data_IF_927434052071
#
_entry.id   IF_927434052071
#
_cell.length_a   1.000
_cell.length_b   1.000
_cell.length_c   1.000
_cell.angle_alpha   90.00
_cell.angle_beta   90.00
_cell.angle_gamma   90.00
#
_symmetry.space_group_name_H-M   'P 1'
#
loop_
_entity.id
_entity.type
_entity.pdbx_description
1 polymer ?
#
# COMPACT_ATOMS: atom_id res chain seq x y z
N UNK A 1 19.39 52.31 -70.48
CA UNK A 1 19.56 50.95 -69.83
C UNK A 1 19.02 51.28 -68.59
N UNK A 2 18.15 51.66 -68.76
CA UNK A 2 17.96 51.12 -66.76
C UNK A 2 16.56 49.95 -66.76
N UNK A 3 16.69 49.19 -65.94
CA UNK A 3 16.37 47.66 -65.48
C UNK A 3 14.94 48.31 -64.80
N UNK A 4 14.04 47.27 -65.24
CA UNK A 4 13.11 47.30 -64.21
C UNK A 4 13.26 46.43 -62.75
N UNK A 5 12.02 47.16 -61.77
CA UNK A 5 11.92 46.23 -60.59
C UNK A 5 9.74 46.37 -60.71
N UNK A 6 9.73 45.65 -60.75
CA UNK A 6 8.04 44.91 -60.33
C UNK A 6 7.98 45.16 -58.98
N UNK A 7 7.22 45.34 -58.20
CA UNK A 7 7.31 45.07 -56.46
C UNK A 7 5.97 43.91 -56.45
N UNK A 8 6.37 42.59 -56.43
CA UNK A 8 5.19 41.61 -56.15
C UNK A 8 5.07 41.69 -54.63
N UNK A 9 3.95 42.32 -54.26
CA UNK A 9 3.69 42.39 -52.99
C UNK A 9 3.29 40.55 -52.51
N UNK A 10 4.05 39.96 -51.49
CA UNK A 10 3.73 38.51 -51.35
C UNK A 10 2.80 38.78 -49.80
N UNK A 11 1.47 38.66 -49.83
CA UNK A 11 0.82 38.85 -48.87
C UNK A 11 1.24 36.92 -48.14
N UNK A 12 1.93 37.26 -47.07
CA UNK A 12 2.08 36.62 -45.72
C UNK A 12 0.50 36.16 -45.40
N UNK A 13 0.06 35.15 -45.63
CA UNK A 13 -0.91 34.95 -44.59
C UNK A 13 -0.66 34.28 -43.50
N UNK A 14 -0.46 35.25 -42.41
CA UNK A 14 -0.51 34.74 -41.10
C UNK A 14 -1.63 33.42 -40.60
N UNK A 15 -1.46 32.37 -40.62
CA UNK A 15 -2.14 30.94 -40.06
C UNK A 15 -2.30 31.31 -38.53
N UNK A 16 -3.70 32.23 -38.42
CA UNK A 16 -3.83 31.55 -37.04
C UNK A 16 -3.88 30.49 -36.36
N UNK A 17 -2.45 30.59 -35.06
CA UNK A 17 -2.03 29.36 -34.44
C UNK A 17 -3.26 29.81 -33.63
N UNK A 18 -4.58 28.76 -33.52
CA UNK A 18 -5.22 28.56 -32.24
C UNK A 18 -5.00 27.63 -31.39
N UNK A 19 -4.01 28.79 -30.19
CA UNK A 19 -3.66 28.55 -29.08
C UNK A 19 -5.01 27.72 -28.59
N UNK A 20 -4.54 26.30 -27.91
CA UNK A 20 -5.43 25.75 -27.28
C UNK A 20 -5.80 26.32 -26.16
N UNK A 21 -7.01 26.96 -25.63
CA UNK A 21 -7.47 28.11 -24.32
C UNK A 21 -7.13 26.47 -23.23
N UNK A 22 -6.67 26.26 -22.78
CA UNK A 22 -6.35 25.21 -21.23
C UNK A 22 -7.18 26.23 -19.56
N UNK A 23 -8.00 25.60 -19.82
CA UNK A 23 -8.66 26.23 -18.21
C UNK A 23 -7.31 25.67 -16.96
N UNK A 24 -6.71 25.37 -17.37
CA UNK A 24 -5.46 24.57 -16.01
C UNK A 24 -4.47 24.23 -16.65
N UNK A 25 -3.21 25.04 -16.84
CA UNK A 25 -1.79 24.53 -16.58
C UNK A 25 -1.49 23.57 -16.04
N UNK A 26 -1.57 22.24 -16.20
CA UNK A 26 -0.63 21.31 -15.33
C UNK A 26 0.62 21.52 -14.17
N UNK A 27 1.53 21.65 -14.86
CA UNK A 27 2.17 22.90 -13.85
C UNK A 27 2.71 24.16 -14.34
N UNK A 28 2.98 25.10 -13.81
CA UNK A 28 3.47 26.58 -13.74
C UNK A 28 5.32 26.33 -13.65
N UNK A 29 6.00 26.68 -14.51
CA UNK A 29 7.47 26.63 -14.59
C UNK A 29 7.86 27.87 -13.33
N UNK A 30 8.60 27.67 -12.61
CA UNK A 30 8.72 28.27 -11.28
C UNK A 30 9.44 29.58 -11.87
N UNK A 31 9.16 30.79 -11.61
CA UNK A 31 9.50 31.86 -12.86
C UNK A 31 10.69 32.64 -11.38
N UNK A 32 11.52 31.80 -10.82
CA UNK A 32 12.71 31.95 -9.56
C UNK A 32 13.52 31.24 -9.04
N UNK A 33 14.94 30.86 -8.89
CA UNK A 33 15.45 30.22 -8.05
C UNK A 33 14.43 30.17 -6.52
N UNK A 34 13.75 29.66 -6.13
CA UNK A 34 13.05 29.91 -5.33
C UNK A 34 12.42 28.62 -4.72
N UNK A 35 12.07 28.02 -3.67
CA UNK A 35 11.35 27.12 -3.53
C UNK A 35 9.42 27.63 -3.63
N UNK A 36 8.69 27.69 -4.29
CA UNK A 36 7.65 28.41 -4.55
C UNK A 36 7.17 27.57 -3.05
N UNK A 37 6.53 28.55 -2.31
CA UNK A 37 6.38 28.08 -0.76
C UNK A 37 5.36 26.54 -0.75
N UNK A 38 6.20 25.66 -0.29
CA UNK A 38 5.01 24.49 -0.54
C UNK A 38 5.19 23.98 1.10
N UNK A 39 3.68 24.73 1.58
CA UNK A 39 3.60 24.14 2.99
C UNK A 39 3.87 23.16 3.00
N UNK A 40 4.60 22.32 4.49
CA UNK A 40 4.94 21.23 4.71
C UNK A 40 4.23 20.17 4.41
N UNK A 41 2.75 20.38 4.36
CA UNK A 41 1.74 19.68 4.06
C UNK A 41 1.77 18.71 2.41
N UNK A 42 2.31 19.59 1.65
CA UNK A 42 1.85 19.65 0.64
C UNK A 42 3.06 18.68 0.05
N UNK A 43 4.22 19.07 1.15
CA UNK A 43 5.45 18.29 0.55
C UNK A 43 5.57 16.60 1.63
N UNK A 44 4.71 16.80 2.26
CA UNK A 44 4.54 15.28 3.12
C UNK A 44 3.47 14.48 2.75
N UNK A 45 2.75 15.38 1.93
CA UNK A 45 1.26 14.15 0.60
C UNK A 45 2.28 14.07 0.09
N UNK A 46 2.84 14.80 -1.08
CA UNK A 46 4.06 14.42 -1.67
C UNK A 46 4.86 13.00 -1.84
N UNK A 47 5.89 12.75 -0.49
CA UNK A 47 6.60 12.50 -0.01
C UNK A 47 5.78 10.80 -0.16
N UNK A 48 4.33 10.83 0.93
CA UNK A 48 3.67 9.84 0.86
C UNK A 48 2.74 9.02 0.11
N UNK A 49 2.64 9.70 -1.40
CA UNK A 49 2.50 9.03 -2.26
C UNK A 49 3.90 8.73 -3.29
N UNK A 50 5.12 9.17 -2.93
CA UNK A 50 6.09 8.89 -3.24
C UNK A 50 6.57 7.20 -2.67
N UNK A 51 6.32 7.75 -1.54
CA UNK A 51 6.46 6.29 -0.54
C UNK A 51 5.57 4.75 -1.10
N UNK A 52 4.47 5.31 -1.32
CA UNK A 52 3.01 4.44 -1.41
C UNK A 52 3.56 3.93 -3.09
N UNK A 53 4.03 4.83 -3.76
CA UNK A 53 4.67 4.65 -5.57
C UNK A 53 5.73 3.64 -5.21
N UNK A 54 6.40 3.33 -4.11
CA UNK A 54 7.78 3.08 -4.26
C UNK A 54 8.92 3.35 -4.87
N UNK A 55 8.61 4.95 -5.26
CA UNK A 55 9.36 6.46 -5.56
C UNK A 55 10.78 6.12 -4.30
N UNK A 56 9.93 6.22 -3.22
CA UNK A 56 11.26 6.41 -2.11
C UNK A 56 10.79 5.18 -1.12
N UNK A 57 12.10 4.48 -0.70
CA UNK A 57 11.98 3.55 -0.32
C UNK A 57 13.49 2.99 0.99
N UNK A 58 12.97 1.92 1.52
CA UNK A 58 14.93 1.97 2.32
C UNK A 58 14.58 2.78 3.42
N UNK A 59 13.81 3.68 4.16
CA UNK A 59 13.80 4.83 4.80
C UNK A 59 13.38 4.19 6.31
N UNK A 60 14.14 4.37 7.08
CA UNK A 60 14.23 4.36 8.66
C UNK A 60 12.92 4.31 9.37
N UNK A 61 12.80 5.72 9.09
CA UNK A 61 11.75 6.88 9.96
C UNK A 61 11.16 7.64 8.65
N UNK A 62 9.95 7.97 9.32
CA UNK A 62 9.29 8.90 8.46
C UNK A 62 10.06 10.42 8.94
N UNK A 63 10.08 11.11 7.67
CA UNK A 63 10.50 12.50 8.10
C UNK A 63 10.09 13.36 9.29
N UNK A 64 10.55 13.91 9.97
CA UNK A 64 10.15 14.81 11.42
C UNK A 64 8.89 15.27 10.77
N UNK A 65 9.20 16.52 10.20
CA UNK A 65 8.45 17.76 9.51
C UNK A 65 7.38 17.15 9.38
N UNK A 66 6.99 15.85 8.56
CA UNK A 66 5.83 15.06 8.63
C UNK A 66 4.94 13.97 9.06
N UNK A 67 5.37 14.32 10.53
CA UNK A 67 4.86 13.36 11.23
C UNK A 67 3.14 14.36 11.26
N UNK A 68 3.26 15.39 11.78
CA UNK A 68 1.49 16.06 11.94
C UNK A 68 1.03 15.67 10.80
N UNK A 69 1.33 15.62 9.60
CA UNK A 69 0.89 15.38 8.41
C UNK A 69 0.67 14.02 8.22
N UNK A 70 1.18 12.84 8.65
CA UNK A 70 0.93 11.51 8.67
C UNK A 70 -0.30 11.30 9.33
N UNK A 71 0.37 12.06 11.18
CA UNK A 71 -1.25 11.45 11.37
C UNK A 71 -2.39 12.21 11.54
N UNK A 72 -2.18 13.62 10.67
CA UNK A 72 -3.82 14.10 9.94
C UNK A 72 -4.63 13.24 9.34
N UNK A 73 -3.07 12.29 8.06
CA UNK A 73 -3.84 11.48 7.32
C UNK A 73 -3.98 9.94 7.49
N UNK A 74 -4.09 9.64 8.58
CA UNK A 74 -4.60 8.54 9.34
C UNK A 74 -5.81 8.83 10.29
N UNK A 75 -5.61 10.00 10.97
CA UNK A 75 -6.85 9.95 11.50
C UNK A 75 -8.06 10.67 10.80
N UNK A 76 -7.92 11.04 9.93
CA UNK A 76 -8.61 12.71 8.82
C UNK A 76 -9.47 11.71 8.24
N UNK A 77 -9.39 10.67 8.01
CA UNK A 77 -10.33 9.64 7.10
C UNK A 77 -10.47 9.44 5.90
N UNK A 78 -9.04 10.29 5.66
CA UNK A 78 -8.16 9.52 4.06
C UNK A 78 -7.70 8.39 4.32
N UNK A 79 -6.95 7.53 5.05
CA UNK A 79 -6.21 6.34 5.01
C UNK A 79 -7.47 5.25 5.04
N UNK A 80 -8.72 5.42 5.70
CA UNK A 80 -10.00 4.78 5.43
C UNK A 80 -10.48 4.90 4.02
N UNK A 81 -10.86 6.20 3.55
CA UNK A 81 -11.58 6.02 2.35
C UNK A 81 -10.04 5.60 1.09
N UNK A 82 -8.96 5.39 1.30
CA UNK A 82 -8.07 4.88 0.06
C UNK A 82 -7.93 3.38 0.86
N UNK A 83 -8.02 2.95 1.77
CA UNK A 83 -7.87 1.44 2.46
C UNK A 83 -9.53 0.76 1.86
N UNK A 84 -10.78 1.61 2.28
CA UNK A 84 -11.80 1.03 1.34
C UNK A 84 -11.72 0.99 -0.28
N UNK A 85 -11.19 1.87 -0.60
CA UNK A 85 -11.00 1.80 -2.35
C UNK A 85 -10.14 0.44 -2.66
N UNK A 86 -9.23 0.19 -1.94
CA UNK A 86 -8.12 -0.99 -2.16
C UNK A 86 -8.87 -2.48 -1.92
N UNK A 87 -9.96 -2.30 -0.83
CA UNK A 87 -10.24 -3.17 -0.25
C UNK A 87 -11.92 -3.84 -1.65
N UNK A 88 -12.27 -2.28 -1.86
CA UNK A 88 -13.36 -2.94 -2.78
C UNK A 88 -13.21 -3.09 -4.28
N UNK A 89 -12.00 -3.04 -4.65
CA UNK A 89 -11.12 -3.26 -5.43
C UNK A 89 -10.50 -4.81 -5.90
N UNK A 90 -10.42 -5.56 -4.35
CA UNK A 90 -10.18 -6.96 -4.50
C UNK A 90 -11.40 -7.10 -4.77
N UNK A 91 -12.73 -6.66 -3.61
CA UNK A 91 -13.70 -7.72 -3.96
C UNK A 91 -14.25 -7.48 -5.00
N UNK A 92 -14.28 -6.73 -5.85
CA UNK A 92 -15.26 -6.56 -7.68
C UNK A 92 -14.27 -7.16 -8.54
N UNK A 93 -12.64 -7.42 -8.24
CA UNK A 93 -11.98 -8.43 -8.85
C UNK A 93 -12.44 -9.73 -8.92
N UNK A 94 -12.46 -10.44 -7.74
CA UNK A 94 -12.66 -11.36 -7.04
C UNK A 94 -14.54 -11.83 -7.22
N UNK A 95 -15.31 -10.95 -7.22
CA UNK A 95 -16.26 -11.44 -8.16
C UNK A 95 -16.91 -11.74 -9.22
N UNK A 96 -15.42 -10.83 -10.29
CA UNK A 96 -15.73 -11.15 -11.55
C UNK A 96 -15.27 -12.63 -12.25
N UNK A 97 -14.33 -13.40 -11.14
CA UNK A 97 -13.53 -14.46 -11.00
C UNK A 97 -15.05 -15.69 -11.13
N UNK A 98 -14.94 -16.91 -11.44
CA UNK A 98 -15.45 -17.84 -11.63
C UNK A 98 -14.75 -19.11 -10.63
N UNK A 99 -15.14 -18.72 -9.44
CA UNK A 99 -14.60 -19.13 -7.77
C UNK A 99 -13.97 -20.49 -8.13
N UNK A 100 -12.95 -21.20 -7.86
CA UNK A 100 -12.32 -22.95 -8.06
C UNK A 100 -12.27 -23.15 -6.25
N UNK A 101 -12.24 -24.23 -6.13
CA UNK A 101 -12.34 -24.98 -4.69
C UNK A 101 -10.67 -24.67 -4.31
N UNK A 102 -9.72 -24.23 -5.02
CA UNK A 102 -8.73 -24.29 -4.66
C UNK A 102 -8.22 -22.74 -5.02
N UNK A 103 -9.19 -21.91 -4.76
CA UNK A 103 -8.58 -20.33 -5.10
C UNK A 103 -8.76 -19.79 -3.68
N UNK A 104 -7.64 -19.19 -3.39
CA UNK A 104 -7.26 -18.23 -2.40
C UNK A 104 -6.98 -17.02 -2.51
N UNK A 105 -7.28 -16.31 -1.19
CA UNK A 105 -7.05 -15.00 -1.16
C UNK A 105 -6.23 -14.63 -0.02
N UNK A 106 -4.63 -14.29 -0.66
CA UNK A 106 -3.74 -14.25 1.01
C UNK A 106 -3.83 -12.82 1.26
N UNK A 107 -3.88 -12.61 3.22
CA UNK A 107 -3.92 -11.11 3.32
C UNK A 107 -2.46 -11.33 4.32
N UNK A 108 -1.95 -10.19 3.94
CA UNK A 108 -0.89 -9.68 5.36
C UNK A 108 -1.42 -9.71 6.33
N UNK A 109 -0.89 -9.90 7.87
CA UNK A 109 -1.31 -9.64 9.02
C UNK A 109 -1.38 -8.30 9.69
N UNK A 110 0.01 -7.60 10.11
CA UNK A 110 0.44 -6.43 10.66
C UNK A 110 0.17 -5.39 9.61
N UNK A 111 -0.80 -3.84 9.84
CA UNK A 111 -1.15 -3.21 9.01
C UNK A 111 -1.92 -3.21 7.55
N UNK A 112 -2.65 -4.95 7.67
CA UNK A 112 -3.18 -4.93 6.84
C UNK A 112 -4.86 -5.57 7.17
N UNK A 113 -4.71 -6.32 7.81
CA UNK A 113 -6.14 -7.33 9.01
C UNK A 113 -6.40 -6.65 10.13
N UNK A 114 -4.72 -6.70 10.95
CA UNK A 114 -4.92 -5.92 12.38
C UNK A 114 -4.43 -4.90 12.18
N UNK A 115 -4.63 -4.06 12.73
CA UNK A 115 -4.10 -2.45 12.82
C UNK A 115 -3.01 -2.11 13.87
N UNK A 116 -1.85 -1.36 13.78
CA UNK A 116 -0.42 -0.84 14.40
C UNK A 116 -0.48 -0.22 14.32
N UNK A 117 -1.66 0.98 14.30
CA UNK A 117 -1.85 2.16 14.16
C UNK A 117 -1.76 2.46 16.07
N UNK A 118 -2.82 1.89 16.99
CA UNK A 118 -2.65 2.01 18.25
C UNK A 118 -1.34 2.38 18.94
N UNK A 119 -0.34 1.30 18.31
CA UNK A 119 1.30 1.55 18.68
C UNK A 119 1.75 2.52 18.10
N UNK A 120 1.70 2.91 16.60
CA UNK A 120 2.28 3.57 16.32
C UNK A 120 2.11 5.12 16.52
N UNK A 121 0.85 5.81 16.74
CA UNK A 121 0.36 6.73 17.13
C UNK A 121 1.02 7.13 18.92
N UNK A 122 1.37 6.35 19.72
CA UNK A 122 2.14 6.38 20.70
C UNK A 122 3.47 6.40 20.65
N UNK A 123 4.11 6.03 19.04
CA UNK A 123 5.24 6.21 19.12
C UNK A 123 5.40 6.98 18.13
N UNK A 124 5.42 8.05 17.52
CA UNK A 124 5.56 9.27 16.74
C UNK A 124 5.21 9.21 15.25
N UNK A 125 4.08 8.37 15.06
CA UNK A 125 3.54 8.02 13.69
C UNK A 125 5.10 7.31 12.56
N UNK A 126 5.89 6.72 13.52
CA UNK A 126 6.84 6.43 12.30
C UNK A 126 8.14 7.14 12.75
N UNK A 127 8.49 8.31 13.25
CA UNK A 127 9.78 8.79 13.51
C UNK A 127 10.60 8.21 14.49
N UNK A 128 10.37 7.44 15.15
CA UNK A 128 10.85 6.81 16.35
C UNK A 128 11.46 5.60 15.30
N UNK A 129 12.90 4.99 15.71
CA UNK A 129 13.70 4.28 14.95
C UNK A 129 12.88 2.65 15.48
N UNK A 130 12.48 1.89 14.91
CA UNK A 130 11.89 0.56 15.32
C UNK A 130 12.44 -0.29 16.10
N UNK A 131 11.81 -0.86 17.17
CA UNK A 131 12.73 -1.80 18.06
C UNK A 131 11.46 -2.85 18.02
N UNK A 132 12.07 -4.46 18.04
CA UNK A 132 11.32 -4.86 17.70
C UNK A 132 10.80 -5.88 19.04
N UNK A 133 12.07 -5.69 19.52
CA UNK A 133 11.41 -6.25 21.74
C UNK A 133 10.32 -5.73 21.86
N UNK A 134 10.49 -4.32 22.09
CA UNK A 134 9.20 -3.43 22.84
C UNK A 134 8.11 -3.09 21.55
N UNK A 135 8.00 -3.76 20.44
CA UNK A 135 6.77 -3.81 19.60
C UNK A 135 6.11 -5.18 19.82
N UNK A 136 6.89 -6.34 20.70
CA UNK A 136 6.36 -7.52 20.81
C UNK A 136 5.93 -7.46 22.24
N UNK A 137 6.40 -6.70 22.91
CA UNK A 137 6.33 -6.60 23.94
C UNK A 137 5.06 -5.74 24.35
N UNK A 138 5.08 -4.68 23.96
CA UNK A 138 4.06 -3.19 24.37
C UNK A 138 2.71 -3.60 23.47
N UNK A 139 2.86 -4.53 22.45
CA UNK A 139 1.85 -4.37 21.37
C UNK A 139 1.53 -6.06 20.93
N UNK A 140 2.24 -7.04 20.57
CA UNK A 140 1.88 -7.74 19.55
C UNK A 140 1.59 -9.05 20.60
N UNK A 141 2.39 -8.87 21.94
CA UNK A 141 1.92 -10.01 22.79
C UNK A 141 0.46 -9.85 23.76
N UNK A 142 0.09 -8.24 23.44
CA UNK A 142 -1.36 -8.28 24.51
C UNK A 142 -2.18 -8.70 23.67
N UNK A 143 -2.43 -8.97 21.84
CA UNK A 143 -3.04 -9.91 21.07
C UNK A 143 -4.38 -8.99 21.34
N UNK A 144 -4.25 -7.64 21.36
CA UNK A 144 -5.59 -6.91 21.49
C UNK A 144 -5.40 -5.65 19.93
N UNK A 145 -4.47 -5.56 18.82
CA UNK A 145 -5.15 -5.22 17.61
C UNK A 145 -5.93 -5.31 17.04
N UNK A 146 -6.63 -4.46 16.78
CA UNK A 146 -7.47 -3.92 16.28
C UNK A 146 -7.95 -4.51 15.28
N UNK A 147 -8.80 -4.86 14.09
CA UNK A 147 -9.09 -4.67 13.04
C UNK A 147 -8.95 -4.02 12.37
N UNK A 148 -8.46 -3.48 11.14
CA UNK A 148 -8.55 -2.84 9.83
C UNK A 148 -10.28 -2.78 9.11
N UNK A 149 -11.07 -2.07 9.47
CA UNK A 149 -12.08 -1.95 9.65
C UNK A 149 -13.08 -2.63 7.79
N UNK A 150 -12.27 -1.84 6.92
CA UNK A 150 -12.49 -2.14 5.60
C UNK A 150 -11.83 -3.48 5.09
N UNK A 151 -11.01 -3.80 5.60
CA UNK A 151 -10.53 -5.23 5.45
C UNK A 151 -11.22 -6.17 5.68
N UNK A 152 -11.75 -5.76 7.30
CA UNK A 152 -12.53 -7.20 7.85
C UNK A 152 -14.26 -7.03 6.61
N UNK A 153 -14.51 -6.14 6.97
CA UNK A 153 -15.89 -5.87 5.74
C UNK A 153 -15.58 -6.85 4.40
N UNK A 154 -14.33 -6.62 3.45
CA UNK A 154 -13.65 -7.31 2.74
C UNK A 154 -14.02 -8.55 2.87
N UNK A 155 -13.45 -9.38 3.98
CA UNK A 155 -12.77 -10.81 4.35
C UNK A 155 -13.93 -11.11 4.19
N UNK A 156 -14.95 -10.56 5.09
CA UNK A 156 -16.71 -11.40 5.61
C UNK A 156 -17.02 -11.29 3.69
N UNK A 157 -17.03 -10.78 3.15
CA UNK A 157 -17.65 -10.48 1.47
C UNK A 157 -16.98 -11.81 0.91
N UNK A 158 -15.47 -11.39 0.57
CA UNK A 158 -14.53 -12.80 0.05
C UNK A 158 -15.18 -14.54 0.67
N UNK A 159 -15.41 -14.64 1.72
CA UNK A 159 -16.05 -15.40 2.39
C UNK A 159 -17.78 -15.85 1.34
N UNK A 160 -18.10 -14.70 1.44
CA UNK A 160 -19.38 -15.15 0.82
C UNK A 160 -19.41 -15.50 -0.80
N UNK A 161 -17.82 -15.10 -1.41
CA UNK A 161 -17.97 -16.04 -2.68
C UNK A 161 -17.45 -17.14 -2.84
N UNK A 162 -17.13 -17.98 -1.61
CA UNK A 162 -16.50 -19.48 -1.33
C UNK A 162 -15.27 -19.55 -1.55
N UNK A 163 -14.58 -18.01 -1.52
CA UNK A 163 -12.89 -18.46 -1.53
C UNK A 163 -12.42 -18.53 0.23
N UNK A 164 -11.45 -19.16 -0.18
CA UNK A 164 -10.29 -19.57 0.81
C UNK A 164 -9.54 -18.45 1.31
N UNK A 165 -9.66 -18.47 2.85
CA UNK A 165 -8.40 -17.16 3.25
C UNK A 165 -7.37 -17.64 3.65
N UNK A 166 -5.96 -17.25 3.33
CA UNK A 166 -4.70 -17.35 3.65
C UNK A 166 -4.13 -16.21 4.43
N UNK A 167 -3.48 -16.41 5.66
CA UNK A 167 -2.60 -15.54 6.50
C UNK A 167 -1.44 -15.79 6.19
N UNK A 168 -0.58 -14.56 5.98
CA UNK A 168 0.56 -14.76 5.78
C UNK A 168 1.81 -13.74 6.45
N UNK A 169 2.29 -13.59 7.65
CA UNK A 169 2.79 -12.62 8.13
C UNK A 169 4.20 -13.16 8.60
N UNK A 170 4.85 -11.92 8.73
CA UNK A 170 6.61 -11.76 9.03
C UNK A 170 6.44 -12.08 10.76
N UNK A 171 5.09 -12.31 11.30
CA UNK A 171 5.12 -12.65 12.93
C UNK A 171 6.11 -13.70 12.83
N UNK A 172 6.96 -14.00 14.10
CA UNK A 172 7.87 -15.05 14.39
C UNK A 172 6.74 -16.28 14.87
N UNK A 173 6.97 -17.90 14.87
CA UNK A 173 5.96 -18.95 15.11
C UNK A 173 5.95 -18.83 17.07
N UNK A 174 6.61 -18.57 17.55
CA UNK A 174 5.99 -18.39 18.69
C UNK A 174 5.39 -17.59 19.27
N UNK A 175 4.69 -16.72 18.33
CA UNK A 175 3.67 -15.56 18.13
C UNK A 175 2.30 -16.27 17.71
N UNK A 176 2.66 -17.92 17.61
CA UNK A 176 1.15 -18.22 16.55
C UNK A 176 0.26 -18.14 17.44
N UNK A 177 -0.15 -18.78 18.34
CA UNK A 177 -1.29 -18.17 19.32
C UNK A 177 -1.87 -17.23 19.80
N UNK A 178 -0.91 -16.09 20.55
CA UNK A 178 -1.59 -14.82 20.25
C UNK A 178 -2.03 -14.20 19.09
N UNK A 179 -1.36 -14.28 18.18
CA UNK A 179 -1.96 -14.27 16.59
C UNK A 179 -3.25 -14.42 16.33
N UNK A 180 -3.70 -15.77 16.71
CA UNK A 180 -4.46 -16.76 16.40
C UNK A 180 -6.18 -15.94 17.14
N UNK A 181 -5.47 -15.75 18.58
CA UNK A 181 -6.09 -15.26 19.55
C UNK A 181 -6.97 -13.42 19.05
N UNK A 182 -5.62 -13.15 18.74
CA UNK A 182 -6.12 -11.58 18.36
C UNK A 182 -6.93 -11.32 17.06
N UNK A 183 -6.47 -12.66 15.88
CA UNK A 183 -7.18 -12.52 14.37
C UNK A 183 -9.26 -12.74 15.32
N UNK A 184 -9.43 -13.96 16.02
CA UNK A 184 -10.72 -14.08 16.58
C UNK A 184 -11.20 -13.22 17.66
N UNK A 185 -10.43 -12.63 17.97
CA UNK A 185 -11.20 -11.54 18.91
C UNK A 185 -11.51 -10.06 17.93
N UNK A 186 -10.54 -9.67 16.56
CA UNK A 186 -10.75 -8.60 15.96
C UNK A 186 -11.93 -9.21 15.04
N UNK A 187 -12.61 -10.39 14.98
CA UNK A 187 -13.71 -10.56 13.91
C UNK A 187 -13.58 -11.64 12.82
N UNK A 188 -12.34 -12.43 12.50
CA UNK A 188 -11.87 -12.95 11.85
C UNK A 188 -11.77 -14.52 12.22
N UNK A 189 -12.34 -14.76 11.96
CA UNK A 189 -13.17 -16.63 12.71
C UNK A 189 -12.47 -17.63 11.75
N UNK A 190 -12.90 -17.90 10.24
CA UNK A 190 -12.40 -18.58 9.27
C UNK A 190 -11.20 -18.31 8.78
N UNK A 191 -10.24 -19.31 8.29
CA UNK A 191 -8.85 -19.32 7.23
C UNK A 191 -8.33 -20.61 7.54
N UNK A 192 -7.97 -20.70 5.78
CA UNK A 192 -7.17 -22.18 5.72
C UNK A 192 -6.09 -22.14 5.98
N UNK A 193 -5.23 -21.23 5.92
CA UNK A 193 -4.01 -21.43 6.40
C UNK A 193 -3.48 -20.21 7.74
N UNK A 194 -2.80 -20.03 8.44
CA UNK A 194 -1.77 -19.06 8.88
C UNK A 194 -0.82 -19.63 9.04
N UNK A 195 0.32 -18.93 8.36
CA UNK A 195 1.77 -18.92 7.46
C UNK A 195 2.64 -17.75 8.75
N UNK A 196 3.11 -18.18 9.49
CA UNK A 196 4.32 -17.31 10.37
C UNK A 196 5.69 -17.93 9.74
N UNK A 197 6.58 -16.67 10.41
CA UNK A 197 7.85 -16.97 9.85
C UNK A 197 8.69 -18.32 11.13
N UNK A 198 9.51 -18.82 10.80
CA UNK A 198 10.54 -19.68 11.46
C UNK A 198 11.54 -18.81 12.20
N UNK A 199 12.26 -18.42 13.15
CA UNK A 199 13.03 -18.09 13.81
C UNK A 199 14.61 -18.07 13.15
N UNK A 200 14.89 -19.30 12.87
CA UNK A 200 15.59 -19.93 12.04
C UNK A 200 15.67 -19.75 10.20
N UNK A 201 15.19 -18.57 9.90
CA UNK A 201 14.86 -18.29 8.59
C UNK A 201 15.49 -16.66 8.48
N UNK A 202 16.34 -16.77 7.89
CA UNK A 202 17.02 -15.85 7.96
C UNK A 202 16.70 -14.48 6.41
N UNK A 203 15.79 -15.43 5.74
CA UNK A 203 15.30 -14.76 4.90
C UNK A 203 15.00 -13.23 5.07
N UNK A 204 14.80 -12.05 3.97
CA UNK A 204 13.97 -10.82 4.35
C UNK A 204 12.82 -11.26 4.10
N UNK A 205 11.99 -9.87 4.58
CA UNK A 205 10.38 -10.32 4.02
C UNK A 205 9.96 -10.77 2.97
N UNK A 206 10.69 -10.31 1.56
CA UNK A 206 10.61 -10.83 0.37
C UNK A 206 10.44 -11.75 -0.02
N UNK A 207 11.51 -12.01 0.45
CA UNK A 207 12.29 -14.18 -0.29
C UNK A 207 11.49 -14.60 0.53
N UNK A 208 11.02 -14.55 2.08
CA UNK A 208 10.02 -15.42 3.09
C UNK A 208 9.40 -15.67 2.18
N UNK A 209 8.33 -14.89 2.00
CA UNK A 209 7.09 -14.67 1.32
C UNK A 209 6.53 -15.21 0.44
N UNK A 210 8.08 -14.69 -1.03
CA UNK A 210 7.98 -15.86 -2.12
C UNK A 210 8.11 -17.16 -2.05
N UNK A 211 9.04 -17.24 -0.70
CA UNK A 211 9.06 -19.05 -0.57
C UNK A 211 7.61 -19.25 -0.36
N UNK A 212 7.17 -18.65 0.38
CA UNK A 212 5.65 -19.46 1.35
C UNK A 212 4.91 -19.56 -0.14
N UNK A 213 4.37 -18.42 -0.49
CA UNK A 213 3.73 -18.35 -1.74
C UNK A 213 4.20 -19.48 -3.05
N UNK A 214 5.37 -19.77 -2.89
CA UNK A 214 5.70 -20.84 -3.74
C UNK A 214 5.47 -22.28 -3.23
N UNK A 215 5.74 -22.64 -1.61
CA UNK A 215 4.68 -24.00 -1.46
C UNK A 215 3.54 -24.07 -1.41
N UNK A 216 2.55 -23.08 -1.41
CA UNK A 216 1.11 -22.83 -1.75
C UNK A 216 0.57 -23.23 -2.81
N UNK A 217 1.20 -22.28 -4.06
CA UNK A 217 1.41 -23.16 -5.76
C UNK A 217 1.28 -24.60 -5.52
N UNK A 218 2.34 -24.88 -5.09
CA UNK A 218 3.34 -26.34 -5.17
C UNK A 218 2.30 -27.39 -4.58
N UNK A 219 1.50 -26.46 -3.53
CA UNK A 219 0.45 -27.38 -2.56
C UNK A 219 -1.14 -27.67 -3.79
N UNK A 220 -1.24 -27.15 -4.96
CA UNK A 220 -2.11 -26.66 -5.87
C UNK A 220 -3.00 -25.36 -5.32
N UNK A 221 -3.03 -25.01 -4.67
CA UNK A 221 -3.94 -23.62 -4.12
C UNK A 221 -3.44 -22.33 -5.18
N UNK A 222 -4.41 -22.34 -6.60
CA UNK A 222 -4.63 -20.65 -7.08
C UNK A 222 -4.64 -19.31 -6.09
N UNK A 223 -3.59 -18.71 -6.20
CA UNK A 223 -3.30 -17.59 -5.27
C UNK A 223 -4.33 -16.63 -6.62
N UNK A 224 -5.63 -16.05 -6.33
CA UNK A 224 -6.20 -15.48 -7.05
C UNK A 224 -5.83 -13.80 -6.72
N UNK A 225 -5.91 -13.54 -5.71
CA UNK A 225 -5.36 -12.16 -5.14
C UNK A 225 -4.21 -12.29 -3.89
N UNK A 226 -3.34 -11.02 -3.68
CA UNK A 226 -2.36 -11.16 -2.50
C UNK A 226 -2.47 -9.32 -1.90
N UNK A 227 -2.79 -9.21 -0.97
CA UNK A 227 -3.14 -8.05 -0.17
C UNK A 227 -2.34 -7.95 0.96
N UNK A 228 -1.54 -6.98 0.84
CA UNK A 228 -0.80 -6.48 1.95
C UNK A 228 -0.70 -4.83 2.06
N UNK A 229 0.15 -4.13 3.10
CA UNK A 229 0.40 -3.12 3.11
C UNK A 229 1.78 -2.77 2.70
N UNK A 230 2.59 -3.53 2.42
CA UNK A 230 3.57 -3.25 2.27
C UNK A 230 4.48 -3.66 0.76
N UNK A 231 5.02 -3.42 -0.22
CA UNK A 231 5.47 -4.26 -1.25
C UNK A 231 6.51 -5.53 -1.23
N UNK A 232 7.05 -5.45 0.08
CA UNK A 232 8.21 -6.89 -0.12
C UNK A 232 6.62 -8.06 0.29
N UNK A 233 5.69 -7.42 0.76
CA UNK A 233 4.57 -8.69 0.93
C UNK A 233 3.87 -9.00 -0.83
N UNK A 234 4.03 -8.25 -1.26
CA UNK A 234 3.66 -8.60 -2.87
C UNK A 234 4.43 -8.81 -4.11
N UNK A 235 5.60 -8.55 -3.82
CA UNK A 235 6.56 -8.95 -5.01
C UNK A 235 7.22 -9.99 -4.85
N UNK A 236 8.16 -10.62 -5.79
CA UNK A 236 8.83 -12.09 -5.45
C UNK A 236 8.59 -12.95 -6.69
N UNK A 237 8.41 -14.38 -6.03
CA UNK A 237 7.75 -14.94 -7.01
C UNK A 237 6.37 -15.38 -6.66
N UNK A 238 5.37 -16.24 -7.33
CA UNK A 238 4.63 -16.53 -6.71
C UNK A 238 3.02 -15.18 -6.35
N UNK A 239 2.87 -14.39 -6.97
CA UNK A 239 2.14 -13.12 -6.46
C UNK A 239 0.93 -13.50 -6.28
N UNK A 240 0.65 -14.08 -6.89
CA UNK A 240 -0.98 -14.26 -7.54
C UNK A 240 -0.93 -13.97 -8.72
N UNK A 241 -2.67 -13.92 -8.76
CA UNK A 241 -2.98 -13.22 -10.23
C UNK A 241 -3.07 -11.58 -10.14
N UNK A 242 -3.44 -11.21 -9.03
CA UNK A 242 -3.02 -9.86 -8.70
C UNK A 242 -3.04 -9.09 -7.48
N UNK A 243 -2.01 -8.73 -7.48
CA UNK A 243 -1.51 -7.86 -5.69
C UNK A 243 -2.24 -6.37 -5.74
N UNK A 244 -2.33 -5.92 -4.19
CA UNK A 244 -3.38 -4.82 -3.71
C UNK A 244 -2.64 -4.44 -2.96
N UNK A 245 -2.40 -3.22 -2.65
CA UNK A 245 -1.02 -2.47 -1.75
C UNK A 245 -2.20 -1.85 -1.47
N UNK A 246 -2.39 -2.48 0.45
CA UNK A 246 -2.36 -1.15 1.57
C UNK A 246 -1.77 0.02 1.77
N UNK A 247 -2.65 1.42 1.72
CA UNK A 247 -1.43 2.20 2.48
C UNK A 247 -1.17 1.84 3.70
N UNK A 248 0.41 2.38 3.80
CA UNK A 248 1.03 2.61 5.17
C UNK A 248 2.26 3.33 5.18
N UNK A 249 2.20 4.44 5.71
CA UNK A 249 2.95 5.73 5.43
C UNK A 249 4.03 5.54 6.54
N UNK A 250 3.41 4.57 7.83
CA UNK A 250 4.30 4.29 8.92
C UNK A 250 5.56 4.07 9.12
N UNK A 251 6.18 2.86 8.10
CA UNK A 251 7.55 2.46 8.09
C UNK A 251 7.69 1.48 7.08
N UNK A 252 8.78 1.09 6.43
CA UNK A 252 9.41 0.31 5.47
C UNK A 252 9.77 -1.14 5.76
N UNK A 253 9.18 -2.24 5.17
CA UNK A 253 9.33 -3.42 5.31
C UNK A 253 10.28 -3.63 3.70
N UNK A 254 11.75 -4.49 3.86
CA UNK A 254 12.44 -5.00 2.50
C UNK A 254 12.15 -6.72 3.15
#
# INVERSE_FOLDING_TARGET
MKFAVFFLATFLVASQCHGGSFRSFPLEMPTGYGDGVSHDDVRCASWRLAVEAQNIFGFETIPEQCVDSTAAYIEGGQYQSDSKTVNQQVFFYASDLKIQDNDVVIFNVDGTVLSNIPYYSQHGYGSEKFNSTRYDEEFVNKGDAPALPETLKNYNKLLGLGVKIIFLTGRLTDKKAVTEANLRKAGFHTWEKLILKEPSNGQNTLEYKSTERGKLVQQGYRIIANVADQWSSLKGGNQGLRSFKLPNPLYFIE
#
